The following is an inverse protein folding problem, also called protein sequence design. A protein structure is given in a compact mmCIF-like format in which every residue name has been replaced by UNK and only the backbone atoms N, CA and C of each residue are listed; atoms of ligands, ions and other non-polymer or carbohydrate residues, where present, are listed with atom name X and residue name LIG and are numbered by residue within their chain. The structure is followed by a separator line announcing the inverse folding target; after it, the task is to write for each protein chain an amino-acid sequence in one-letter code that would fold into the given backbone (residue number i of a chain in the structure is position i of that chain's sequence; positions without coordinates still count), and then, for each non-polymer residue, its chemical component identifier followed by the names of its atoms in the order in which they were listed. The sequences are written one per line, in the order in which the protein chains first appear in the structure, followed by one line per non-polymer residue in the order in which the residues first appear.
data_IF_766022247258
#
_entry.id   IF_766022247258
#
_cell.length_a   1.000
_cell.length_b   1.000
_cell.length_c   1.000
_cell.angle_alpha   90.00
_cell.angle_beta   90.00
_cell.angle_gamma   90.00
#
_symmetry.space_group_name_H-M   'P 1'
#
loop_
_entity.id
_entity.type
_entity.pdbx_description
1 polymer ?
#
# COMPACT_ATOMS: atom_id res chain seq x y z
N UNK A 1 -18.16 11.41 -5.04
CA UNK A 1 -17.85 10.52 -6.68
C UNK A 1 -18.38 9.14 -6.76
N UNK A 2 -18.87 9.06 -7.95
CA UNK A 2 -19.08 7.16 -8.11
C UNK A 2 -18.93 7.59 -10.06
N UNK A 3 -17.92 6.47 -10.34
CA UNK A 3 -17.63 6.49 -11.68
C UNK A 3 -17.76 5.14 -11.43
N UNK A 4 -17.91 4.32 -12.73
CA UNK A 4 -18.57 2.79 -13.20
C UNK A 4 -17.79 3.17 -14.61
N UNK A 5 -16.61 2.03 -14.97
CA UNK A 5 -15.71 2.61 -16.45
C UNK A 5 -15.84 0.92 -16.30
N UNK A 6 -16.31 0.82 -17.79
CA UNK A 6 -16.87 -0.75 -18.56
C UNK A 6 -15.46 0.00 -19.74
N UNK A 7 -15.40 -1.06 -20.29
CA UNK A 7 -14.15 -1.28 -21.48
C UNK A 7 -12.95 -0.55 -22.11
N UNK A 8 -11.92 -1.36 -22.40
CA UNK A 8 -11.10 -0.92 -22.54
C UNK A 8 -9.89 0.66 -22.63
N UNK A 9 -9.06 0.07 -21.44
CA UNK A 9 -8.03 0.90 -20.93
C UNK A 9 -8.42 1.88 -20.01
N UNK A 10 -8.00 2.04 -18.74
CA UNK A 10 -8.51 2.53 -17.41
C UNK A 10 -8.55 3.96 -17.98
N UNK A 11 -9.24 5.00 -17.46
CA UNK A 11 -9.35 6.30 -17.34
C UNK A 11 -8.37 7.25 -16.06
N UNK A 12 -7.66 7.85 -16.96
CA UNK A 12 -7.22 8.64 -15.49
C UNK A 12 -8.00 9.81 -14.82
N UNK A 13 -8.09 9.86 -13.96
CA UNK A 13 -8.36 10.60 -12.52
C UNK A 13 -7.69 11.54 -11.81
N UNK A 14 -7.36 13.20 -12.35
CA UNK A 14 -6.70 13.85 -11.41
C UNK A 14 -7.62 14.51 -10.56
N UNK A 15 -7.41 14.09 -9.40
CA UNK A 15 -8.27 15.69 -8.18
C UNK A 15 -7.14 16.10 -7.12
N UNK A 16 -7.34 17.43 -6.99
CA UNK A 16 -6.77 18.31 -5.92
C UNK A 16 -7.87 18.62 -4.52
N UNK A 17 -7.18 18.40 -3.50
CA UNK A 17 -7.89 18.73 -2.68
C UNK A 17 -7.27 19.82 -1.94
N UNK A 18 -7.78 20.48 -1.04
CA UNK A 18 -7.30 21.76 -0.40
C UNK A 18 -8.13 22.27 1.20
N UNK A 19 -7.54 22.53 2.04
CA UNK A 19 -8.20 23.06 3.26
C UNK A 19 -8.70 21.79 3.69
N UNK A 20 -10.20 22.19 4.40
CA UNK A 20 -10.97 21.20 5.17
C UNK A 20 -11.74 20.51 4.66
N UNK A 21 -11.36 20.11 3.23
CA UNK A 21 -12.70 19.66 2.33
C UNK A 21 -12.68 17.87 2.52
N UNK A 22 -13.71 17.08 2.52
CA UNK A 22 -13.46 16.00 2.80
C UNK A 22 -14.57 15.21 1.38
N UNK A 23 -14.13 13.90 0.94
CA UNK A 23 -14.77 13.43 0.03
C UNK A 23 -14.58 12.08 0.31
N UNK A 24 -15.62 11.32 -0.39
CA UNK A 24 -15.64 9.95 -0.78
C UNK A 24 -15.52 9.51 -1.80
N UNK A 25 -15.16 8.57 -2.59
CA UNK A 25 -15.06 8.13 -3.50
C UNK A 25 -15.28 6.93 -4.25
N UNK A 26 -15.83 5.92 -4.83
CA UNK A 26 -15.72 4.41 -5.31
C UNK A 26 -16.06 4.17 -6.96
N UNK A 27 -14.81 3.12 -6.59
CA UNK A 27 -13.95 2.90 -7.83
C UNK A 27 -14.82 1.61 -8.17
N UNK A 28 -15.29 1.28 -9.08
CA UNK A 28 -15.10 -0.22 -9.85
C UNK A 28 -15.07 -0.44 -11.04
N UNK A 29 -13.93 -1.71 -11.26
CA UNK A 29 -13.57 -1.62 -12.03
C UNK A 29 -13.39 -3.56 -13.07
N UNK A 30 -13.98 -3.81 -14.16
CA UNK A 30 -14.07 -5.09 -14.52
C UNK A 30 -12.92 -5.14 -15.98
N UNK A 31 -11.91 -4.67 -15.98
CA UNK A 31 -11.36 -3.89 -16.94
C UNK A 31 -9.38 -4.56 -16.75
N UNK A 32 -9.33 -5.41 -17.95
CA UNK A 32 -8.47 -5.80 -18.17
C UNK A 32 -6.90 -4.93 -17.98
N UNK A 33 -6.55 -3.77 -17.76
CA UNK A 33 -6.36 -2.18 -16.99
C UNK A 33 -6.76 -1.73 -16.28
N UNK A 34 -6.46 -1.67 -15.24
CA UNK A 34 -6.85 -0.79 -14.03
C UNK A 34 -6.75 1.13 -14.16
N UNK A 35 -7.95 1.64 -13.51
CA UNK A 35 -7.12 3.23 -13.92
C UNK A 35 -5.71 3.79 -13.47
N UNK A 36 -5.95 5.32 -13.55
CA UNK A 36 -4.84 5.82 -13.25
C UNK A 36 -5.35 6.93 -12.35
N UNK A 37 -5.00 7.04 -11.33
CA UNK A 37 -5.22 7.92 -10.27
C UNK A 37 -4.20 8.46 -9.68
N UNK A 38 -4.48 10.03 -10.11
CA UNK A 38 -3.56 11.10 -9.08
C UNK A 38 -4.34 12.16 -8.32
N UNK A 39 -3.60 12.17 -7.12
CA UNK A 39 -4.61 12.63 -6.21
C UNK A 39 -3.36 13.81 -5.36
N UNK A 40 -3.47 15.08 -5.10
CA UNK A 40 -2.72 15.99 -5.05
C UNK A 40 -3.67 16.59 -3.65
N UNK A 41 -3.69 16.45 -2.56
CA UNK A 41 -3.69 16.46 -1.30
C UNK A 41 -3.42 17.49 0.04
N UNK A 42 -3.62 19.03 0.37
CA UNK A 42 -2.73 19.94 1.05
C UNK A 42 -4.26 20.05 2.00
N UNK A 43 -3.40 20.85 3.69
CA UNK A 43 -3.65 21.03 4.55
C UNK A 43 -4.79 20.09 5.19
N UNK A 44 -6.02 20.66 5.94
CA UNK A 44 -6.98 19.37 6.60
C UNK A 44 -7.86 18.62 5.32
N UNK A 45 -7.48 17.79 4.67
CA UNK A 45 -7.99 17.53 3.37
C UNK A 45 -7.98 16.26 3.86
N UNK A 46 -9.48 15.68 3.88
CA UNK A 46 -9.87 14.28 4.14
C UNK A 46 -10.53 13.62 2.70
N UNK A 47 -10.17 11.82 2.18
CA UNK A 47 -10.43 11.69 1.58
C UNK A 47 -10.46 10.37 1.78
N UNK A 48 -11.44 9.35 1.39
CA UNK A 48 -12.01 8.18 1.99
C UNK A 48 -12.18 7.37 0.51
N UNK A 49 -11.13 6.59 0.18
CA UNK A 49 -11.64 5.84 -1.48
C UNK A 49 -11.88 4.24 -1.14
N UNK A 50 -13.04 3.63 -1.86
CA UNK A 50 -12.83 2.01 -1.90
C UNK A 50 -13.23 1.97 -3.24
N UNK A 51 -12.64 0.82 -3.77
CA UNK A 51 -11.57 -0.23 -4.50
C UNK A 51 -12.08 -1.47 -5.11
N UNK A 52 -12.89 -1.84 -6.65
CA UNK A 52 -12.95 -3.51 -6.23
C UNK A 52 -12.33 -3.15 -7.81
N UNK A 53 -11.57 -4.08 -8.12
CA UNK A 53 -10.99 -4.35 -9.11
C UNK A 53 -11.15 -6.17 -9.54
N UNK A 54 -11.57 -6.54 -10.69
CA UNK A 54 -11.97 -7.81 -11.27
C UNK A 54 -11.47 -8.08 -12.55
N UNK A 55 -10.49 -9.03 -12.86
CA UNK A 55 -9.97 -9.32 -14.39
C UNK A 55 -9.25 -7.81 -14.96
N UNK A 56 -7.86 -8.03 -14.69
CA UNK A 56 -6.82 -7.12 -15.35
C UNK A 56 -5.12 -6.66 -14.47
N UNK A 57 -4.89 -5.92 -15.33
CA UNK A 57 -3.47 -5.14 -14.42
C UNK A 57 -4.21 -4.08 -13.43
N UNK A 58 -3.92 -4.34 -12.44
CA UNK A 58 -4.41 -3.16 -11.11
C UNK A 58 -4.24 -2.06 -11.08
N UNK A 59 -4.83 -1.21 -10.40
CA UNK A 59 -4.69 0.02 -9.95
C UNK A 59 -3.47 0.99 -10.23
N UNK A 60 -3.43 1.84 -10.94
CA UNK A 60 -1.68 3.14 -10.88
C UNK A 60 -2.27 4.10 -9.97
N UNK A 61 -1.56 4.32 -8.95
CA UNK A 61 -1.85 5.70 -8.21
C UNK A 61 -0.83 6.32 -7.96
N UNK A 62 -0.92 8.04 -8.51
CA UNK A 62 -0.10 8.74 -7.48
C UNK A 62 -0.69 9.48 -6.74
N UNK A 63 0.10 9.61 -5.83
CA UNK A 63 -0.52 10.54 -4.55
C UNK A 63 0.91 11.50 -4.08
N UNK A 64 0.41 12.59 -3.76
CA UNK A 64 0.64 13.63 -3.46
C UNK A 64 0.16 14.52 -1.64
N UNK A 65 0.42 14.36 -0.20
CA UNK A 65 0.07 14.60 0.53
C UNK A 65 0.86 15.74 1.46
N UNK A 66 0.11 16.94 1.72
CA UNK A 66 0.94 17.78 2.63
C UNK A 66 0.67 18.49 3.55
N UNK A 67 1.12 18.90 4.74
CA UNK A 67 0.16 19.17 5.84
C UNK A 67 -0.09 18.26 6.82
N UNK A 68 -2.11 18.36 7.54
CA UNK A 68 -2.75 17.68 7.83
C UNK A 68 -3.41 16.90 7.10
N UNK A 69 -2.41 16.40 5.95
CA UNK A 69 -4.11 15.29 5.29
C UNK A 69 -3.95 14.42 5.43
N UNK A 70 -5.54 13.66 5.09
CA UNK A 70 -5.52 12.05 5.79
C UNK A 70 -6.39 11.37 4.22
N UNK A 71 -5.53 10.11 4.09
CA UNK A 71 -6.35 9.80 3.05
C UNK A 71 -6.73 8.03 3.69
N UNK A 72 -7.88 7.22 3.43
CA UNK A 72 -7.85 5.98 3.91
C UNK A 72 -8.18 5.16 2.37
N UNK A 73 -7.38 4.72 2.09
CA UNK A 73 -7.87 3.74 0.68
C UNK A 73 -7.70 2.14 1.25
N UNK A 74 -9.39 1.54 0.76
CA UNK A 74 -9.32 0.04 0.83
C UNK A 74 -9.77 -0.79 -0.48
N UNK A 75 -9.22 -1.69 -0.73
CA UNK A 75 -9.05 -2.15 -2.42
C UNK A 75 -9.61 -4.02 -2.08
N UNK A 76 -10.10 -3.94 -3.03
CA UNK A 76 -10.41 -5.74 -3.69
C UNK A 76 -9.64 -5.89 -4.44
N UNK A 77 -8.67 -6.84 -5.18
CA UNK A 77 -8.43 -7.43 -6.36
C UNK A 77 -8.60 -8.75 -6.22
N UNK A 78 -9.23 -9.37 -7.34
CA UNK A 78 -10.18 -10.64 -7.54
C UNK A 78 -9.72 -11.47 -9.10
N UNK A 79 -9.33 -12.07 -9.12
CA UNK A 79 -9.05 -13.06 -10.60
C UNK A 79 -7.47 -12.10 -11.39
N UNK A 80 -6.35 -13.27 -11.08
CA UNK A 80 -5.23 -13.33 -11.92
C UNK A 80 -4.37 -12.24 -12.19
N UNK A 81 -4.44 -10.86 -11.57
CA UNK A 81 -3.98 -9.29 -11.51
C UNK A 81 -2.68 -9.15 -11.02
N UNK A 82 -1.94 -8.15 -12.01
CA UNK A 82 -0.99 -7.92 -11.70
C UNK A 82 -1.08 -6.66 -10.21
N UNK A 83 -0.62 -6.71 -9.10
CA UNK A 83 -1.30 -5.68 -8.33
C UNK A 83 -0.99 -4.08 -8.57
N UNK A 84 -1.37 -3.43 -7.97
CA UNK A 84 -1.68 -1.90 -8.06
C UNK A 84 -0.01 -1.24 -8.06
N UNK A 85 -0.07 -0.56 -8.96
CA UNK A 85 1.25 0.54 -8.85
C UNK A 85 1.16 1.79 -8.41
N UNK A 86 1.83 1.87 -6.96
CA UNK A 86 1.37 3.42 -6.07
C UNK A 86 2.74 4.11 -6.14
N UNK A 87 2.77 5.55 -6.77
CA UNK A 87 4.03 6.54 -6.35
C UNK A 87 3.37 7.41 -5.20
N UNK A 88 3.82 7.57 -4.05
CA UNK A 88 3.49 8.28 -2.81
C UNK A 88 4.44 9.10 -2.48
N UNK A 89 4.32 10.39 -2.30
CA UNK A 89 4.84 11.65 -2.04
C UNK A 89 4.06 12.17 -0.72
N UNK A 90 4.87 11.99 0.86
CA UNK A 90 3.56 12.94 2.36
C UNK A 90 4.47 13.58 2.43
N UNK A 91 4.13 14.64 3.07
CA UNK A 91 5.14 15.82 3.89
C UNK A 91 4.07 16.33 4.90
N UNK A 92 5.56 16.30 6.15
CA UNK A 92 4.53 17.02 7.50
C UNK A 92 3.83 16.20 8.04
N UNK A 93 2.22 16.60 8.41
CA UNK A 93 1.48 15.81 9.36
C UNK A 93 0.90 14.93 8.56
N UNK A 94 1.34 14.42 7.08
CA UNK A 94 0.19 13.22 6.46
C UNK A 94 -0.09 12.31 6.76
N UNK A 95 -1.26 11.66 6.61
CA UNK A 95 -1.67 10.59 7.53
C UNK A 95 -2.08 9.44 5.88
N UNK A 96 -1.66 8.54 5.57
CA UNK A 96 -2.32 7.48 4.92
C UNK A 96 -2.04 6.13 5.39
N UNK A 97 -3.71 5.32 5.43
CA UNK A 97 -3.47 4.44 5.81
C UNK A 97 -4.00 3.27 4.53
N UNK A 98 -3.91 2.36 4.20
CA UNK A 98 -4.26 0.92 3.36
C UNK A 98 -4.33 0.08 3.49
N UNK A 99 -5.74 -1.12 3.04
CA UNK A 99 -6.50 -1.79 3.18
C UNK A 99 -6.30 -2.69 2.21
N UNK A 100 -5.71 -3.86 1.46
CA UNK A 100 -5.97 -4.72 0.26
C UNK A 100 -6.05 -5.61 0.67
N UNK A 101 -6.89 -6.43 0.01
CA UNK A 101 -7.34 -7.98 -0.11
C UNK A 101 -6.43 -8.32 -2.09
N UNK A 102 -6.05 -9.35 -2.01
CA UNK A 102 -5.44 -9.65 -2.99
C UNK A 102 -6.16 -11.74 -3.45
N UNK A 103 -6.37 -11.88 -4.42
CA UNK A 103 -6.81 -13.28 -4.27
C UNK A 103 -6.46 -13.59 -5.89
N UNK A 104 -5.72 -14.45 -6.08
CA UNK A 104 -5.30 -15.19 -7.34
C UNK A 104 -4.49 -14.20 -7.74
N UNK A 105 -3.20 -13.49 -7.01
CA UNK A 105 -2.49 -12.14 -8.32
C UNK A 105 -1.31 -12.09 -7.27
N UNK A 106 -0.62 -10.91 -8.01
CA UNK A 106 0.58 -10.43 -7.28
C UNK A 106 0.31 -9.23 -6.76
N UNK A 107 1.05 -9.24 -5.74
CA UNK A 107 0.87 -7.82 -4.46
C UNK A 107 1.44 -6.42 -5.55
N UNK A 108 0.87 -5.48 -4.69
CA UNK A 108 1.44 -4.01 -5.42
C UNK A 108 3.05 -3.71 -5.53
N UNK A 109 3.31 -3.33 -6.19
CA UNK A 109 4.38 -2.28 -6.75
C UNK A 109 4.59 -0.85 -5.97
N UNK A 110 5.38 -0.09 -5.08
CA UNK A 110 5.33 0.91 -4.16
C UNK A 110 6.18 1.26 -4.10
N UNK A 111 6.24 2.71 -4.40
CA UNK A 111 7.42 3.69 -4.52
C UNK A 111 7.28 4.83 -3.39
N UNK A 112 7.69 5.26 -1.98
CA UNK A 112 7.83 5.96 -1.30
C UNK A 112 8.83 6.44 -0.69
N UNK A 113 8.12 8.29 -0.76
CA UNK A 113 9.06 9.36 -0.48
C UNK A 113 7.96 9.96 1.01
N UNK A 114 9.13 10.20 1.78
CA UNK A 114 8.21 10.29 3.27
C UNK A 114 9.51 11.53 4.41
N UNK A 115 8.52 13.03 4.82
CA UNK A 115 9.62 13.49 5.09
C UNK A 115 8.50 14.37 5.68
N UNK A 116 9.16 14.87 7.39
CA UNK A 116 8.53 15.29 8.83
C UNK A 116 8.30 14.05 9.51
N UNK A 117 7.08 14.57 9.97
CA UNK A 117 5.81 13.12 10.86
C UNK A 117 4.93 12.63 9.82
N UNK A 118 5.11 12.65 9.07
CA UNK A 118 4.21 11.90 7.54
C UNK A 118 4.21 10.24 8.28
N UNK A 119 2.74 9.81 7.93
CA UNK A 119 3.01 8.59 8.37
C UNK A 119 2.18 7.73 7.54
N UNK A 120 2.79 6.17 7.12
CA UNK A 120 1.84 5.47 6.54
C UNK A 120 1.44 4.28 7.30
N UNK A 121 0.55 3.64 7.15
CA UNK A 121 -0.15 2.24 7.39
C UNK A 121 -0.77 1.30 6.21
N UNK A 122 -0.20 0.30 6.19
CA UNK A 122 -0.32 -0.62 5.22
C UNK A 122 -1.14 -2.30 5.61
N UNK A 123 -2.09 -2.19 5.31
CA UNK A 123 -2.76 -3.62 5.48
C UNK A 123 -2.59 -4.73 4.53
N UNK A 124 -2.40 -5.77 3.83
CA UNK A 124 -2.69 -6.39 3.16
C UNK A 124 -3.15 -7.88 3.89
N UNK A 125 -3.74 -8.42 2.62
CA UNK A 125 -4.63 -10.01 3.07
C UNK A 125 -3.86 -10.43 1.52
N UNK A 126 -3.45 -12.12 1.50
CA UNK A 126 -2.46 -12.34 0.09
C UNK A 126 -3.79 -13.66 0.28
N UNK A 127 -4.41 -14.43 -0.91
CA UNK A 127 -4.88 -15.58 -0.47
C UNK A 127 -4.24 -15.91 -2.02
N UNK A 128 -3.97 -16.91 -2.18
CA UNK A 128 -2.80 -18.28 -3.20
C UNK A 128 -1.84 -16.90 -4.10
N UNK A 129 -1.44 -15.47 -3.43
CA UNK A 129 -0.86 -14.71 -4.14
C UNK A 129 0.60 -14.13 -3.84
N UNK A 130 1.18 -13.42 -5.06
CA UNK A 130 2.98 -13.56 -4.71
C UNK A 130 2.37 -12.13 -3.56
N UNK A 131 3.61 -11.73 -3.09
CA UNK A 131 4.34 -10.85 -1.92
C UNK A 131 4.30 -9.51 -3.13
N UNK A 132 4.91 -8.35 -1.91
CA UNK A 132 5.30 -7.14 -1.86
C UNK A 132 6.18 -6.30 -3.03
N UNK A 133 6.26 -5.54 -3.42
CA UNK A 133 7.49 -5.18 -4.04
C UNK A 133 7.52 -3.66 -3.35
N UNK A 134 8.80 -3.10 -2.76
CA UNK A 134 8.90 -1.37 -2.42
C UNK A 134 9.77 -0.75 -2.48
N UNK A 135 9.77 0.51 -2.74
CA UNK A 135 10.96 2.01 -2.67
C UNK A 135 10.63 2.56 -1.57
N UNK A 136 11.87 2.83 -0.68
CA UNK A 136 11.48 3.39 0.46
C UNK A 136 12.36 4.47 0.64
N UNK A 137 11.86 6.01 0.79
CA UNK A 137 13.09 7.27 1.32
C UNK A 137 11.95 7.77 2.19
N UNK A 138 12.91 8.22 3.25
CA UNK A 138 12.29 8.32 4.11
C UNK A 138 13.49 9.61 5.70
N UNK A 139 12.66 10.67 5.67
CA UNK A 139 13.63 11.66 6.08
C UNK A 139 12.79 12.39 7.60
N UNK A 140 13.23 12.32 8.65
CA UNK A 140 12.73 13.17 10.11
C UNK A 140 11.84 11.99 10.44
N UNK A 141 10.88 12.56 11.35
CA UNK A 141 10.26 11.38 12.12
C UNK A 141 9.05 11.19 11.12
N UNK A 142 9.44 10.48 10.02
CA UNK A 142 8.26 10.03 9.29
C UNK A 142 8.28 8.26 9.41
N UNK A 143 6.92 7.62 9.85
CA UNK A 143 6.64 6.38 10.27
C UNK A 143 5.86 5.64 8.61
N UNK A 144 6.14 4.12 8.85
CA UNK A 144 5.89 3.45 7.96
C UNK A 144 5.68 2.30 8.94
N UNK A 145 4.05 1.57 8.80
CA UNK A 145 3.84 0.26 9.65
C UNK A 145 3.49 -0.49 8.23
N UNK A 146 3.75 -1.31 8.44
CA UNK A 146 3.08 -2.32 7.50
C UNK A 146 2.78 -3.90 7.92
N UNK A 147 1.67 -4.47 7.39
CA UNK A 147 1.30 -5.71 8.03
C UNK A 147 0.92 -6.81 6.49
N UNK A 148 1.08 -7.63 6.61
CA UNK A 148 1.09 -8.61 5.26
C UNK A 148 0.50 -10.47 6.27
N UNK A 149 -0.88 -10.42 5.69
CA UNK A 149 -1.55 -11.97 5.90
C UNK A 149 -1.64 -12.68 4.74
N UNK A 150 -0.69 -13.82 4.79
CA UNK A 150 -0.72 -14.68 3.66
C UNK A 150 -2.03 -16.15 4.28
N UNK A 151 -2.78 -16.46 3.10
CA UNK A 151 -3.68 -17.49 3.34
C UNK A 151 -3.44 -17.84 2.26
N UNK A 152 -3.30 -19.70 2.74
CA UNK A 152 -3.37 -20.78 1.35
C UNK A 152 -2.19 -20.83 0.38
N UNK A 153 -1.27 -19.79 0.71
CA UNK A 153 -0.53 -19.54 -0.42
C UNK A 153 0.55 -20.89 -0.70
N UNK A 154 0.47 -21.59 -1.68
CA UNK A 154 0.77 -23.31 -2.00
C UNK A 154 2.08 -23.36 -2.92
N UNK A 155 2.49 -21.38 -3.22
CA UNK A 155 3.73 -21.96 -4.07
C UNK A 155 4.30 -20.79 -4.16
N UNK A 156 4.95 -19.77 -3.00
CA UNK A 156 6.11 -18.78 -2.79
C UNK A 156 7.07 -19.42 -1.69
N UNK A 157 8.31 -19.92 -1.87
CA UNK A 157 9.28 -19.75 -0.84
C UNK A 157 9.21 -18.61 0.08
N UNK A 158 9.21 -17.95 1.20
CA UNK A 158 9.58 -17.22 1.72
C UNK A 158 10.47 -15.83 1.03
N UNK A 159 11.26 -16.75 -0.07
CA UNK A 159 12.39 -15.37 -0.34
C UNK A 159 11.90 -14.34 -1.19
N UNK A 160 10.87 -14.36 -2.01
CA UNK A 160 10.35 -13.20 -2.83
C UNK A 160 8.67 -12.30 -2.12
N UNK A 161 8.89 -12.16 -0.85
CA UNK A 161 7.82 -11.24 -0.35
C UNK A 161 8.40 -9.99 0.31
N UNK A 162 9.33 -9.78 -0.61
CA UNK A 162 10.16 -7.99 -0.40
C UNK A 162 11.06 -7.87 -1.48
N UNK A 163 10.77 -7.92 -2.56
CA UNK A 163 11.88 -7.87 -3.80
C UNK A 163 11.70 -6.40 -4.11
N UNK A 164 12.96 -5.92 -4.58
CA UNK A 164 13.60 -4.08 -5.02
C UNK A 164 13.81 -3.56 -3.64
N UNK A 165 13.51 -3.94 -2.24
CA UNK A 165 13.65 -3.17 -1.23
C UNK A 165 15.26 -1.88 -1.33
N UNK A 166 15.01 -1.28 -2.04
CA UNK A 166 15.63 0.22 -1.74
C UNK A 166 15.09 1.22 -0.52
N UNK A 167 15.83 1.14 0.25
CA UNK A 167 15.66 1.69 1.79
C UNK A 167 16.56 3.04 1.99
N UNK A 168 16.33 4.38 1.53
CA UNK A 168 16.74 5.19 2.21
C UNK A 168 16.63 5.78 3.74
N UNK A 169 16.84 5.99 4.79
CA UNK A 169 16.20 6.55 5.96
C UNK A 169 17.19 7.58 6.64
N UNK A 170 16.96 8.46 7.38
CA UNK A 170 17.87 9.02 7.99
C UNK A 170 16.57 10.22 8.98
N UNK A 171 17.62 10.65 9.75
CA UNK A 171 16.72 12.01 10.86
C UNK A 171 15.43 11.41 11.80
N UNK A 172 15.47 10.14 12.28
CA UNK A 172 14.58 9.59 13.05
C UNK A 172 13.30 8.81 12.37
N UNK A 173 13.14 8.57 11.16
CA UNK A 173 12.44 7.82 10.84
C UNK A 173 12.49 6.56 11.31
N UNK A 174 10.74 6.13 11.54
CA UNK A 174 10.95 4.38 11.39
C UNK A 174 10.16 3.69 10.83
N UNK A 175 10.69 2.38 10.73
CA UNK A 175 9.89 1.18 9.65
C UNK A 175 9.52 0.22 10.97
N UNK A 176 8.34 -0.01 10.78
CA UNK A 176 7.92 -1.64 11.17
C UNK A 176 6.74 -2.41 10.05
N UNK A 177 7.48 -3.73 9.82
CA UNK A 177 6.98 -4.50 9.15
C UNK A 177 6.32 -5.97 9.65
N UNK A 178 5.61 -6.33 9.77
CA UNK A 178 4.97 -7.96 9.74
C UNK A 178 4.11 -8.59 8.90
N UNK A 179 4.76 -10.00 9.20
CA UNK A 179 3.91 -10.86 8.21
C UNK A 179 3.26 -12.07 8.80
N UNK A 180 2.59 -12.59 8.49
CA UNK A 180 1.51 -13.79 9.26
C UNK A 180 1.03 -14.61 8.14
N UNK A 181 1.37 -16.09 8.93
CA UNK A 181 1.03 -17.00 7.68
C UNK A 181 -0.21 -17.75 8.49
N UNK A 182 -1.53 -18.18 7.44
CA UNK A 182 -2.40 -19.04 8.06
C UNK A 182 -2.41 -20.14 6.83
N UNK A 183 -1.98 -20.76 7.49
CA UNK A 183 -1.93 -22.42 6.66
C UNK A 183 -3.09 -23.32 6.95
N UNK A 184 -4.06 -23.74 5.93
CA UNK A 184 -4.74 -24.97 6.03
C UNK A 184 -4.64 -26.06 5.68
N UNK A 185 -3.30 -26.50 5.46
CA UNK A 185 -3.08 -28.06 5.22
C UNK A 185 -1.69 -28.55 4.62
N UNK A 186 -0.49 -28.32 5.52
CA UNK A 186 0.32 -29.43 5.72
C UNK A 186 1.64 -28.39 5.96
N UNK A 187 2.30 -28.77 7.25
CA UNK A 187 3.54 -28.88 7.55
C UNK A 187 4.94 -27.28 7.40
N UNK A 188 3.65 -26.31 7.90
CA UNK A 188 4.49 -25.23 8.12
C UNK A 188 4.52 -24.50 9.05
N UNK A 189 5.19 -24.25 10.19
CA UNK A 189 4.84 -23.24 11.63
C UNK A 189 4.73 -22.13 10.88
N UNK A 190 3.52 -21.82 11.46
CA UNK A 190 3.23 -20.30 11.38
C UNK A 190 4.05 -19.46 11.90
N UNK A 191 5.14 -18.63 11.51
CA UNK A 191 6.22 -17.64 11.63
C UNK A 191 5.54 -16.61 11.35
N UNK A 192 5.46 -15.57 12.21
CA UNK A 192 5.29 -14.00 12.94
C UNK A 192 6.82 -13.89 12.54
N UNK A 193 6.61 -13.08 11.48
CA UNK A 193 8.36 -11.88 11.48
C UNK A 193 7.79 -11.00 11.60
N UNK A 194 8.11 -10.16 12.51
CA UNK A 194 8.13 -8.79 12.63
C UNK A 194 9.72 -8.50 12.94
N UNK A 195 9.45 -7.02 11.90
CA UNK A 195 10.75 -6.79 11.72
C UNK A 195 10.59 -4.86 12.31
N UNK A 196 12.05 -4.82 13.09
CA UNK A 196 11.50 -3.13 13.17
C UNK A 196 12.98 -2.46 12.78
N UNK A 197 13.41 -1.43 12.21
CA UNK A 197 14.39 -0.81 11.69
C UNK A 197 14.27 0.94 12.36
N UNK A 198 15.16 1.07 12.91
CA UNK A 198 14.98 2.63 13.96
C UNK A 198 16.10 3.46 13.16
N UNK A 199 16.41 4.69 13.20
CA UNK A 199 17.73 5.45 12.72
C UNK A 199 18.86 5.58 14.06
N UNK A 200 17.65 5.32 15.48
CA UNK A 200 18.92 5.24 15.97
C UNK A 200 19.52 3.75 16.44
N UNK A 201 20.77 3.74 15.83
CA UNK A 201 21.86 2.13 16.05
C UNK A 201 21.99 1.87 17.27
N UNK A 202 20.97 0.75 17.57
CA UNK A 202 21.71 -0.02 18.62
C UNK A 202 20.32 -0.69 19.33
N UNK A 203 21.26 -2.29 18.54
CA UNK A 203 20.78 -3.72 18.86
C UNK A 203 19.46 -4.34 18.09
N UNK A 204 19.50 -5.75 18.36
CA UNK A 204 18.51 -6.38 18.33
C UNK A 204 18.16 -6.89 16.78
N UNK A 205 18.62 -8.35 16.32
CA UNK A 205 18.09 -9.37 16.66
C UNK A 205 16.74 -10.15 17.43
N UNK A 206 16.51 -10.79 16.66
CA UNK A 206 14.84 -11.40 16.87
C UNK A 206 15.06 -11.35 18.49
N UNK A 207 13.50 -10.89 19.41
CA UNK A 207 13.04 -11.84 20.07
C UNK A 207 11.69 -12.73 19.47
#
# INVERSE_FOLDING_TARGET
MRGTFEDGSGPGLGLAMTGAAELTMRVLSKMVSGPEIGLAMTGAAELTMRGTFEDGSGLGLGLAMTGGAELTMRSTFEDGGSGPRLGLAMTGGAELTMRSTFEDGSGPEIGLAMTGAAELTMRSTFEDGSGLGLGLAMTGGAELTMKSTFEDSFWTPARWFWTGLGLAMTGGAELTMGSTFEDSSGTGLGLANDWWCGADNEKYFRR
#
